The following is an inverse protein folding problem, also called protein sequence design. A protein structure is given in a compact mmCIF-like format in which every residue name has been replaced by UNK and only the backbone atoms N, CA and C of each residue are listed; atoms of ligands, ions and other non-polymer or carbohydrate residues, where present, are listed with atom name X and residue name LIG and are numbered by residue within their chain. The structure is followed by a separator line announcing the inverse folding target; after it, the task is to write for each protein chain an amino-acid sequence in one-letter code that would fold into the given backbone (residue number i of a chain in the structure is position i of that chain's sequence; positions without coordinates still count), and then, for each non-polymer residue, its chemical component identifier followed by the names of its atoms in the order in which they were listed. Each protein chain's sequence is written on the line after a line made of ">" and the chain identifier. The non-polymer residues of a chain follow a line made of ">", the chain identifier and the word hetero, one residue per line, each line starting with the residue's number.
data_IF_847943836602
#
_entry.id   IF_847943836602
#
_cell.length_a   1.000
_cell.length_b   1.000
_cell.length_c   1.000
_cell.angle_alpha   90.00
_cell.angle_beta   90.00
_cell.angle_gamma   90.00
#
_symmetry.space_group_name_H-M   'P 1'
#
loop_
_entity.id
_entity.type
_entity.pdbx_description
1 polymer ?
#
# COMPACT_ATOMS: atom_id res chain seq x y z
N UNK A 1 -7.95 -9.50 0.14
CA UNK A 1 -6.90 -9.12 -1.33
C UNK A 1 -5.99 -10.47 -0.99
N UNK A 2 -5.39 -11.14 -1.68
CA UNK A 2 -4.56 -12.22 -2.21
C UNK A 2 -3.27 -11.93 -2.52
N UNK A 3 -3.04 -10.30 -2.98
CA UNK A 3 -1.65 -10.08 -3.51
C UNK A 3 -0.80 -9.44 -1.88
N UNK A 4 -1.17 -8.93 -1.09
CA UNK A 4 -0.63 -8.57 -0.14
C UNK A 4 0.43 -9.54 1.02
N UNK A 5 0.21 -10.42 1.26
CA UNK A 5 0.98 -11.25 2.07
C UNK A 5 2.33 -11.32 0.91
N UNK A 6 2.28 -12.05 -0.42
CA UNK A 6 3.39 -11.99 -1.18
C UNK A 6 4.02 -10.23 -1.33
N UNK A 7 3.27 -9.32 -1.48
CA UNK A 7 3.99 -8.14 -1.41
C UNK A 7 4.54 -7.75 -0.41
N UNK A 8 4.39 -8.01 1.03
CA UNK A 8 5.29 -7.96 2.10
C UNK A 8 6.17 -8.55 2.35
N UNK A 9 6.50 -10.03 1.85
CA UNK A 9 7.25 -10.91 1.54
C UNK A 9 8.65 -10.54 0.38
N UNK A 10 8.27 -9.54 -0.82
CA UNK A 10 8.91 -9.21 -1.76
C UNK A 10 9.25 -7.88 -1.10
N UNK A 11 8.97 -7.48 -0.13
CA UNK A 11 9.62 -5.92 0.44
C UNK A 11 10.65 -6.08 1.32
N UNK A 12 10.34 -7.53 2.37
CA UNK A 12 11.42 -7.49 3.23
C UNK A 12 12.71 -8.40 2.02
N UNK A 13 11.85 -9.20 1.54
CA UNK A 13 13.53 -9.69 1.04
C UNK A 13 14.38 -9.76 -0.04
N UNK A 14 13.70 -7.91 -0.82
CA UNK A 14 14.15 -7.16 -1.49
C UNK A 14 15.55 -6.46 -0.89
N UNK A 15 15.16 -6.09 0.69
CA UNK A 15 16.40 -5.25 1.03
C UNK A 15 16.88 -6.46 2.35
N UNK A 16 17.09 -7.40 2.25
CA UNK A 16 17.89 -8.01 3.38
C UNK A 16 19.10 -8.48 2.25
N UNK A 17 20.38 -8.31 3.10
CA UNK A 17 21.44 -8.39 2.32
C UNK A 17 21.84 -10.25 2.26
N UNK A 18 21.10 -11.13 2.88
CA UNK A 18 21.35 -12.17 2.71
C UNK A 18 20.15 -12.99 3.31
N UNK A 19 20.16 -14.34 3.21
CA UNK A 19 18.98 -15.23 2.84
C UNK A 19 18.46 -14.65 4.36
N UNK A 20 17.19 -14.78 5.10
CA UNK A 20 16.30 -14.62 5.99
C UNK A 20 16.74 -16.14 7.18
N UNK A 21 16.96 -15.94 8.02
CA UNK A 21 16.88 -16.66 9.24
C UNK A 21 15.66 -17.26 9.43
N UNK A 22 15.33 -18.03 9.80
CA UNK A 22 13.89 -19.24 10.43
C UNK A 22 13.04 -18.35 10.87
N UNK A 23 13.65 -17.41 11.98
CA UNK A 23 12.99 -16.42 13.07
C UNK A 23 12.50 -15.01 11.82
N UNK A 24 13.05 -14.78 10.98
CA UNK A 24 12.57 -13.85 10.29
C UNK A 24 11.76 -14.50 9.36
N UNK A 25 11.88 -15.25 8.34
CA UNK A 25 11.14 -16.31 7.92
C UNK A 25 9.66 -16.33 8.70
N UNK A 26 9.67 -16.53 10.10
CA UNK A 26 7.93 -16.57 11.19
C UNK A 26 7.51 -14.84 10.67
N UNK A 27 8.61 -14.12 11.30
CA UNK A 27 8.21 -12.30 11.66
C UNK A 27 7.44 -12.14 10.00
N UNK A 28 8.13 -12.43 9.00
CA UNK A 28 7.85 -12.14 7.06
C UNK A 28 5.97 -12.68 7.62
N UNK A 29 5.82 -14.02 7.71
CA UNK A 29 4.77 -14.55 7.37
C UNK A 29 4.00 -14.30 8.29
N UNK A 30 4.41 -13.54 9.64
CA UNK A 30 3.17 -13.08 10.61
C UNK A 30 2.78 -11.79 10.01
N UNK A 31 3.82 -10.71 9.91
CA UNK A 31 3.48 -9.66 8.98
C UNK A 31 2.77 -9.51 7.55
N UNK A 32 3.05 -10.53 7.20
CA UNK A 32 1.87 -10.60 5.59
C UNK A 32 0.66 -11.39 6.18
N UNK A 33 0.15 -12.06 7.25
CA UNK A 33 -0.88 -12.63 7.60
C UNK A 33 -1.73 -11.38 8.28
N UNK A 34 -1.02 -10.27 8.87
CA UNK A 34 -1.32 -9.33 9.90
C UNK A 34 -1.93 -8.28 8.89
N UNK A 35 -1.00 -7.93 7.72
CA UNK A 35 -1.64 -6.96 6.57
C UNK A 35 -2.75 -7.33 5.95
N UNK A 36 -2.68 -8.53 5.44
CA UNK A 36 -4.01 -9.30 4.80
C UNK A 36 -5.05 -8.78 5.44
N UNK A 37 -5.39 -9.54 6.81
CA UNK A 37 -6.34 -8.72 7.61
C UNK A 37 -6.71 -7.81 7.64
N UNK A 38 -5.76 -7.09 8.23
CA UNK A 38 -5.74 -5.43 8.98
C UNK A 38 -5.96 -4.77 7.32
N UNK A 39 -5.42 -4.57 6.71
CA UNK A 39 -5.39 -3.54 5.48
C UNK A 39 -6.06 -4.21 4.20
N UNK A 40 -6.39 -5.10 4.03
CA UNK A 40 -7.30 -6.23 3.04
C UNK A 40 -9.10 -5.89 3.74
N UNK A 41 -8.98 -5.54 5.03
CA UNK A 41 -10.59 -5.02 5.63
C UNK A 41 -10.56 -3.81 5.73
N UNK A 42 -9.80 -2.86 5.97
CA UNK A 42 -9.61 -1.56 5.12
C UNK A 42 -9.92 -0.61 4.07
N UNK A 43 -9.12 -2.05 3.16
CA UNK A 43 -9.45 -1.44 1.58
C UNK A 43 -10.73 -2.05 0.94
N UNK A 44 -11.62 -2.73 1.57
CA UNK A 44 -12.97 -3.57 1.34
C UNK A 44 -13.54 -2.46 1.89
N UNK A 45 -13.37 -2.07 3.35
CA UNK A 45 -14.46 -0.87 3.67
C UNK A 45 -14.72 0.34 3.30
N UNK A 46 -12.87 0.65 2.75
CA UNK A 46 -13.37 1.48 1.84
C UNK A 46 -13.67 1.79 0.53
N UNK A 47 -13.94 0.39 -0.35
CA UNK A 47 -14.19 0.25 -1.73
C UNK A 47 -16.33 -0.05 -1.66
N UNK A 48 -16.65 -0.54 0.00
CA UNK A 48 -18.18 -0.28 -0.25
C UNK A 48 -18.86 0.97 -0.09
N UNK A 49 -17.93 2.03 0.73
CA UNK A 49 -18.46 3.39 0.93
C UNK A 49 -18.82 4.04 -0.58
N UNK A 50 -20.10 4.85 -0.46
CA UNK A 50 -20.13 5.63 -1.12
C UNK A 50 -18.90 6.75 -1.83
N UNK A 51 -19.01 6.53 -2.96
CA UNK A 51 -17.79 7.59 -3.42
C UNK A 51 -17.58 9.20 -2.61
N UNK A 52 -18.73 9.62 -2.22
CA UNK A 52 -18.78 10.99 -1.87
C UNK A 52 -17.73 10.92 -0.70
N UNK A 53 -18.12 9.69 0.20
CA UNK A 53 -17.73 8.99 1.28
C UNK A 53 -16.38 9.13 1.78
N UNK A 54 -15.74 8.40 0.29
CA UNK A 54 -14.48 8.08 0.47
C UNK A 54 -13.35 9.09 -0.13
N UNK A 55 -12.90 9.18 1.45
CA UNK A 55 -11.70 10.13 1.92
C UNK A 55 -10.43 10.28 2.11
N UNK A 56 -10.19 8.66 1.34
CA UNK A 56 -8.67 7.95 0.86
C UNK A 56 -8.58 7.30 -0.36
N UNK A 57 -7.91 6.97 -0.68
CA UNK A 57 -7.23 5.64 -1.88
C UNK A 57 -6.81 4.70 -1.67
N UNK A 58 -7.24 3.61 -2.02
CA UNK A 58 -6.60 2.34 -2.08
C UNK A 58 -4.94 2.37 -1.94
N UNK A 59 -4.18 3.86 -2.48
CA UNK A 59 -2.84 3.20 -2.74
C UNK A 59 -2.49 4.33 -1.49
N UNK A 60 -3.61 5.18 -0.88
CA UNK A 60 -2.52 5.82 0.66
C UNK A 60 -3.01 4.74 1.87
N UNK A 61 -3.68 3.95 1.37
CA UNK A 61 -3.96 2.56 3.07
C UNK A 61 -2.31 1.73 2.30
N UNK A 62 -2.38 1.39 0.56
CA UNK A 62 -1.04 0.48 0.63
C UNK A 62 0.19 1.83 1.15
N UNK A 63 0.43 2.99 0.73
CA UNK A 63 1.60 3.69 1.70
C UNK A 63 1.85 3.38 3.48
N UNK A 64 0.24 3.56 3.78
CA UNK A 64 0.57 3.33 5.44
C UNK A 64 0.89 1.88 5.27
N UNK A 65 0.56 0.86 4.79
CA UNK A 65 0.56 -0.13 5.40
C UNK A 65 2.13 -0.63 4.78
N UNK A 66 3.16 0.27 4.41
CA UNK A 66 4.64 -0.21 4.85
C UNK A 66 5.10 -0.24 5.97
N UNK A 67 4.31 0.56 7.11
CA UNK A 67 4.91 0.07 8.30
C UNK A 67 4.81 -1.61 8.50
N UNK A 68 4.84 -2.20 7.93
CA UNK A 68 4.44 -3.82 8.66
C UNK A 68 5.82 -4.86 7.74
N UNK A 69 6.09 -4.38 6.86
CA UNK A 69 7.55 -5.00 6.52
C UNK A 69 8.64 -4.06 6.96
N UNK A 70 8.21 -2.70 6.81
CA UNK A 70 9.53 -1.76 8.15
C UNK A 70 9.49 -2.58 9.18
N UNK A 71 8.60 -2.85 9.75
CA UNK A 71 8.80 -3.42 11.42
C UNK A 71 9.44 -4.93 11.36
N UNK A 72 8.94 -6.21 10.37
CA UNK A 72 10.26 -6.74 9.83
C UNK A 72 11.30 -6.65 9.83
N UNK A 73 11.88 -5.52 9.00
CA UNK A 73 13.08 -5.28 8.64
C UNK A 73 14.28 -4.42 9.95
N UNK A 74 13.44 -4.03 10.48
CA UNK A 74 13.88 -3.27 12.09
C UNK A 74 14.31 -4.51 13.13
N UNK A 75 13.51 -5.22 12.80
CA UNK A 75 13.41 -6.42 13.92
C UNK A 75 14.61 -7.89 13.49
N UNK A 76 14.73 -8.07 11.85
CA UNK A 76 15.86 -7.90 11.74
C UNK A 76 17.21 -7.50 11.30
N UNK A 77 17.35 -6.34 11.58
CA UNK A 77 18.55 -5.40 11.56
C UNK A 77 19.08 -5.41 10.42
N UNK A 78 18.21 -5.11 9.50
CA UNK A 78 18.67 -4.96 8.24
C UNK A 78 18.93 -2.89 7.98
N UNK A 79 19.97 -2.79 7.37
CA UNK A 79 20.31 -1.33 7.29
C UNK A 79 19.37 -0.77 6.56
N UNK A 80 19.07 0.50 7.20
CA UNK A 80 18.38 1.80 6.31
C UNK A 80 18.47 1.86 5.44
N UNK A 81 17.90 2.05 4.13
CA UNK A 81 18.32 2.78 2.98
C UNK A 81 18.02 4.78 2.98
N UNK A 82 18.96 5.49 3.29
CA UNK A 82 18.14 6.74 3.25
C UNK A 82 17.63 7.25 2.45
N UNK A 83 16.25 7.56 2.66
CA UNK A 83 15.59 8.46 1.21
C UNK A 83 16.32 9.58 1.47
N UNK A 84 16.90 10.49 0.11
CA UNK A 84 17.22 11.78 0.13
C UNK A 84 16.17 12.82 -0.63
N UNK A 85 16.44 14.13 -0.27
CA UNK A 85 15.35 14.50 -0.36
C UNK A 85 13.61 15.19 -0.15
N UNK A 86 12.69 15.22 -1.27
CA UNK A 86 10.99 15.32 -0.44
C UNK A 86 10.32 14.14 -0.06
N UNK A 87 10.82 13.13 -0.28
CA UNK A 87 10.14 11.68 -0.24
C UNK A 87 10.50 11.39 1.45
N UNK A 88 11.20 12.01 1.96
CA UNK A 88 11.93 11.76 3.24
C UNK A 88 10.95 12.58 4.69
N UNK A 89 10.65 13.68 3.87
CA UNK A 89 9.48 14.16 4.69
C UNK A 89 7.65 14.22 4.71
N UNK A 90 7.55 13.00 3.30
CA UNK A 90 6.44 12.40 2.96
C UNK A 90 6.38 11.65 3.44
N UNK A 91 7.24 10.68 3.95
CA UNK A 91 7.08 8.97 4.26
C UNK A 91 7.90 8.98 5.67
N UNK A 92 8.15 9.86 7.01
CA UNK A 92 8.97 9.78 7.30
C UNK A 92 9.17 8.10 8.30
N UNK A 93 8.40 7.24 8.27
CA UNK A 93 8.35 5.83 8.78
C UNK A 93 8.88 5.37 7.91
N UNK A 94 9.09 5.21 6.59
CA UNK A 94 9.21 4.50 5.67
C UNK A 94 11.21 4.63 5.47
N UNK A 95 11.89 3.56 6.68
CA UNK A 95 13.23 4.16 6.51
C UNK A 95 14.14 2.94 4.88
N UNK A 96 13.40 2.52 4.69
CA UNK A 96 13.68 1.17 3.51
C UNK A 96 13.00 1.31 2.29
N UNK A 97 12.36 2.80 1.68
CA UNK A 97 12.38 3.14 0.51
C UNK A 97 11.25 1.98 0.07
N UNK A 98 10.09 1.35 1.00
CA UNK A 98 9.32 0.68 0.51
C UNK A 98 7.86 1.35 -0.09
N UNK A 99 7.55 2.42 0.26
CA UNK A 99 6.33 2.89 -0.20
C UNK A 99 5.88 2.44 -1.75
N UNK A 100 4.96 2.16 -2.22
CA UNK A 100 4.72 2.14 -3.73
C UNK A 100 4.05 3.85 -4.58
N UNK A 101 5.09 3.65 -5.63
CA UNK A 101 4.53 5.07 -5.99
C UNK A 101 3.38 4.57 -7.02
N UNK A 102 2.58 3.48 -7.33
CA UNK A 102 1.67 3.01 -7.85
C UNK A 102 1.24 1.65 -7.48
N UNK A 103 -0.36 1.34 -7.73
CA UNK A 103 -0.63 -0.21 -7.25
C UNK A 103 -0.20 -0.95 -7.92
N UNK A 104 0.55 -0.97 -9.17
CA UNK A 104 1.10 -1.82 -9.85
C UNK A 104 2.73 -2.29 -9.23
N UNK A 105 3.33 -1.39 -8.24
CA UNK A 105 4.03 -2.05 -7.28
C UNK A 105 3.65 -3.28 -6.36
N UNK A 106 2.69 -3.07 -5.89
CA UNK A 106 2.01 -4.06 -5.00
C UNK A 106 1.77 -5.24 -5.97
N UNK A 107 0.81 -5.34 -7.15
CA UNK A 107 0.90 -6.68 -7.72
C UNK A 107 0.37 -6.05 -9.17
N UNK A 108 0.85 -6.66 -10.23
CA UNK A 108 0.67 -5.97 -11.55
C UNK A 108 -0.67 -5.97 -12.21
N UNK A 109 -1.53 -7.32 -11.36
CA UNK A 109 -2.68 -6.83 -11.66
C UNK A 109 -3.75 -5.95 -11.65
N UNK A 110 -3.22 -5.51 -10.01
CA UNK A 110 -3.75 -4.14 -9.31
C UNK A 110 -3.40 -2.89 -10.37
N UNK A 111 -2.14 -2.82 -11.14
CA UNK A 111 -2.21 -1.57 -12.30
C UNK A 111 -3.78 -1.52 -13.12
N UNK A 112 -3.76 -2.55 -13.77
CA UNK A 112 -4.87 -1.83 -14.70
C UNK A 112 -6.50 -1.80 -13.63
N UNK A 113 -6.51 -2.73 -12.71
CA UNK A 113 -7.50 -2.55 -11.81
C UNK A 113 -7.62 -0.83 -11.40
N UNK A 114 -6.95 -0.64 -10.96
CA UNK A 114 -6.29 1.15 -10.22
C UNK A 114 -6.88 2.02 -11.30
N UNK A 115 -6.52 1.95 -12.50
CA UNK A 115 -6.72 2.66 -13.26
C UNK A 115 -8.47 2.77 -14.09
N UNK A 116 -8.76 1.52 -14.34
CA UNK A 116 -10.15 1.59 -14.67
C UNK A 116 -11.09 1.94 -13.28
N UNK A 117 -10.58 2.05 -11.83
CA UNK A 117 -11.47 2.00 -11.05
C UNK A 117 -11.03 3.83 -10.77
N UNK A 118 -10.05 4.35 -10.74
CA UNK A 118 -10.10 5.82 -10.55
C UNK A 118 -10.92 6.60 -11.30
N UNK A 119 -11.01 5.89 -13.33
CA UNK A 119 -11.54 6.31 -13.96
C UNK A 119 -13.23 6.46 -13.62
N UNK A 120 -13.71 5.24 -13.70
CA UNK A 120 -14.77 5.33 -12.83
C UNK A 120 -15.76 6.51 -11.91
N UNK A 121 -14.33 6.36 -10.57
CA UNK A 121 -14.70 6.75 -9.80
C UNK A 121 -14.80 8.68 -9.97
N UNK A 122 -13.78 8.91 -10.95
CA UNK A 122 -13.52 10.35 -11.57
C UNK A 122 -15.00 11.14 -12.50
N UNK A 123 -15.55 10.33 -13.03
CA UNK A 123 -16.72 10.07 -14.29
C UNK A 123 -18.13 10.03 -12.92
N UNK A 124 -18.11 8.79 -12.31
CA UNK A 124 -19.10 9.57 -11.25
C UNK A 124 -19.28 10.42 -9.85
N UNK A 125 -18.38 11.01 -9.97
CA UNK A 125 -18.07 12.39 -9.05
C UNK A 125 -18.39 13.18 -9.90
N UNK A 126 -17.93 13.36 -11.08
CA UNK A 126 -18.52 14.53 -12.40
C UNK A 126 -19.60 14.46 -12.72
N UNK A 127 -20.23 13.34 -12.99
CA UNK A 127 -21.58 13.36 -13.32
C UNK A 127 -23.14 13.54 -11.91
N UNK A 128 -22.44 13.34 -11.09
CA UNK A 128 -22.74 13.31 -9.36
C UNK A 128 -22.96 15.49 -9.45
N UNK A 129 -22.22 16.15 -9.27
CA UNK A 129 -21.39 17.37 -9.12
C UNK A 129 -21.05 18.35 -10.25
N UNK A 130 -21.69 17.95 -11.13
CA UNK A 130 -21.82 18.91 -12.41
C UNK A 130 -22.75 20.17 -12.48
N UNK A 131 -22.57 21.50 -12.56
CA UNK A 131 -23.05 22.33 -12.36
C UNK A 131 -24.58 22.28 -13.38
N UNK A 132 -26.10 21.82 -12.73
CA UNK A 132 -27.09 22.34 -13.13
C UNK A 132 -26.74 23.46 -14.41
N UNK A 133 -26.98 23.84 -15.18
CA UNK A 133 -27.05 24.85 -16.42
C UNK A 133 -27.88 25.62 -15.90
N UNK A 134 -27.48 26.53 -16.58
CA UNK A 134 -28.76 27.95 -16.33
C UNK A 134 -29.88 28.18 -16.75
N UNK A 135 -31.10 28.10 -16.19
CA UNK A 135 -32.29 27.62 -15.99
C UNK A 135 -32.87 29.02 -16.95
#
# INVERSE_FOLDING_TARGET
>A
MAALPGWVERCVVSRLAEAPSPEVLALIADAARTTQREVGAEIESLLTKDIDEQRTTPLSVLRDAVRYPTAVLRSAGATPRARAGFDAERFPDDDYDLTPAHLADVSPELGELGLVWGAAKAWTHKARHAPKGPS
#
